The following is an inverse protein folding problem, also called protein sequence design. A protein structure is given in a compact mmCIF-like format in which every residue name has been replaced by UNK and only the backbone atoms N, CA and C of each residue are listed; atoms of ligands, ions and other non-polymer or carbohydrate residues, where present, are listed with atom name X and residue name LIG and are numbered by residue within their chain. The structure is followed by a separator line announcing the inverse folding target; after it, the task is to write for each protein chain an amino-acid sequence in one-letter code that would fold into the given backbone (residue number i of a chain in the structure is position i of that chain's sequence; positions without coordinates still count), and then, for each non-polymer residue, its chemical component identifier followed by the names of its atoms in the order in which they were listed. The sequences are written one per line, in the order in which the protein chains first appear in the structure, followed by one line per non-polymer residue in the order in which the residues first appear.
data_IF_679171064610
#
_entry.id   IF_679171064610
#
_cell.length_a   1.000
_cell.length_b   1.000
_cell.length_c   1.000
_cell.angle_alpha   90.00
_cell.angle_beta   90.00
_cell.angle_gamma   90.00
#
_symmetry.space_group_name_H-M   'P 1'
#
loop_
_entity.id
_entity.type
_entity.pdbx_description
1 polymer ?
#
# COMPACT_ATOMS: atom_id res chain seq x y z
N UNK A 1 28.41 22.50 5.34
CA UNK A 1 28.14 20.80 5.12
C UNK A 1 27.03 20.59 6.20
N UNK A 2 25.94 20.62 5.74
CA UNK A 2 24.98 20.19 5.93
C UNK A 2 24.95 18.68 6.70
N UNK A 3 25.04 18.86 8.24
CA UNK A 3 24.93 17.25 8.89
C UNK A 3 24.20 16.24 8.82
N UNK A 4 24.18 14.86 7.79
CA UNK A 4 23.91 14.29 7.71
C UNK A 4 23.35 13.24 9.23
N UNK A 5 21.75 13.01 9.31
CA UNK A 5 22.00 12.58 10.56
C UNK A 5 21.66 10.50 9.71
N UNK A 6 22.07 10.18 10.64
CA UNK A 6 22.01 8.27 10.75
C UNK A 6 20.94 8.20 11.54
N UNK A 7 19.94 7.29 10.58
CA UNK A 7 18.31 6.55 11.19
C UNK A 7 18.05 6.48 12.77
N UNK A 8 19.42 5.84 13.16
CA UNK A 8 19.07 5.70 14.75
C UNK A 8 19.13 7.00 15.90
N UNK A 9 20.18 8.00 15.19
CA UNK A 9 19.75 9.34 15.77
C UNK A 9 18.91 9.79 15.75
N UNK A 10 18.55 10.16 14.25
CA UNK A 10 17.42 11.19 14.08
C UNK A 10 15.95 10.46 15.10
N UNK A 11 16.07 9.14 14.66
CA UNK A 11 14.98 7.89 15.31
C UNK A 11 14.95 8.86 16.93
N UNK A 12 15.63 8.59 17.91
CA UNK A 12 15.97 9.42 19.13
C UNK A 12 15.13 10.74 19.22
N UNK A 13 15.83 11.73 18.22
CA UNK A 13 15.56 13.18 18.33
C UNK A 13 14.26 13.14 18.38
N UNK A 14 13.51 12.58 17.02
CA UNK A 14 12.12 12.64 17.06
C UNK A 14 11.03 11.95 17.56
N UNK A 15 11.43 10.82 18.46
CA UNK A 15 10.77 10.17 19.24
C UNK A 15 10.36 9.27 18.49
N UNK A 16 10.36 9.11 17.12
CA UNK A 16 10.11 7.63 16.64
C UNK A 16 10.77 6.80 15.89
N UNK A 17 10.33 5.16 15.88
CA UNK A 17 11.25 3.87 15.41
C UNK A 17 11.37 4.01 14.45
N UNK A 18 13.14 3.43 14.46
CA UNK A 18 13.90 3.62 13.54
C UNK A 18 13.17 2.81 12.35
N UNK A 19 12.11 1.42 12.35
CA UNK A 19 11.55 0.81 11.55
C UNK A 19 10.93 1.22 10.90
N UNK A 20 9.71 2.50 11.59
CA UNK A 20 8.82 3.39 11.25
C UNK A 20 10.06 4.76 10.04
N UNK A 21 10.80 5.25 10.58
CA UNK A 21 11.51 5.74 9.59
C UNK A 21 11.92 5.64 8.12
N UNK A 22 12.27 4.24 8.67
CA UNK A 22 12.52 3.37 7.15
C UNK A 22 11.43 3.50 6.63
N UNK A 23 10.39 2.86 6.67
CA UNK A 23 9.46 2.95 6.04
C UNK A 23 8.60 4.42 5.16
N UNK A 24 8.82 4.87 5.94
CA UNK A 24 8.32 6.68 5.57
C UNK A 24 9.44 7.08 4.74
N UNK A 25 10.64 6.19 4.53
CA UNK A 25 11.91 6.63 3.44
C UNK A 25 11.61 5.40 2.00
N UNK A 26 11.67 4.63 2.64
CA UNK A 26 11.17 3.42 1.76
C UNK A 26 9.85 3.93 0.64
N UNK A 27 8.82 4.79 0.70
CA UNK A 27 7.59 5.12 0.45
C UNK A 27 7.92 6.29 -0.25
N UNK A 28 9.31 6.78 -0.11
CA UNK A 28 9.80 8.22 -0.94
C UNK A 28 8.92 9.30 0.22
N UNK A 29 8.44 9.15 1.48
CA UNK A 29 7.58 10.58 2.34
C UNK A 29 8.27 11.37 2.93
N UNK A 30 10.43 10.82 3.29
CA UNK A 30 11.10 11.45 3.55
C UNK A 30 12.20 11.70 2.74
N UNK A 31 12.88 12.16 2.27
CA UNK A 31 14.10 12.62 1.98
C UNK A 31 15.33 11.79 2.36
N UNK A 32 15.97 10.84 2.06
CA UNK A 32 17.07 10.07 2.46
C UNK A 32 18.13 10.00 1.31
N UNK A 33 19.40 10.85 1.85
CA UNK A 33 20.78 10.31 1.13
C UNK A 33 20.88 9.39 1.48
N UNK A 34 22.23 7.78 0.98
CA UNK A 34 22.57 6.82 1.32
C UNK A 34 24.03 6.48 1.54
N UNK A 35 24.59 6.08 2.42
CA UNK A 35 25.93 5.60 2.52
C UNK A 35 26.17 4.93 1.29
N UNK A 36 27.90 4.67 1.20
CA UNK A 36 28.37 3.89 0.35
C UNK A 36 27.80 2.08 0.45
N UNK A 37 27.66 1.71 1.88
CA UNK A 37 26.66 0.75 2.70
C UNK A 37 25.34 0.85 1.62
N UNK A 38 24.54 1.78 1.26
CA UNK A 38 22.72 1.73 0.72
C UNK A 38 22.37 2.24 2.59
N UNK A 39 22.98 2.39 3.61
CA UNK A 39 22.04 2.90 4.77
C UNK A 39 21.69 4.56 4.75
N UNK A 40 20.79 4.53 4.83
CA UNK A 40 19.55 6.00 4.72
C UNK A 40 20.61 6.60 5.50
N UNK A 41 19.99 8.02 5.87
CA UNK A 41 20.64 9.07 6.53
C UNK A 41 20.00 10.42 5.87
N UNK A 42 19.34 10.77 6.96
CA UNK A 42 18.26 12.08 7.32
C UNK A 42 18.91 13.04 6.71
N UNK A 43 18.81 14.19 5.76
CA UNK A 43 19.26 15.39 5.61
C UNK A 43 18.92 16.54 6.74
N UNK A 44 17.41 16.17 7.38
CA UNK A 44 16.88 16.93 8.65
C UNK A 44 15.99 15.76 9.44
N UNK A 45 16.35 16.03 10.70
CA UNK A 45 15.07 15.31 11.57
C UNK A 45 13.89 15.83 11.63
N UNK A 46 12.61 14.89 10.91
CA UNK A 46 11.28 15.13 11.29
C UNK A 46 10.95 15.31 12.59
N UNK A 47 10.15 15.97 12.53
CA UNK A 47 9.35 15.95 13.80
C UNK A 47 8.49 14.61 13.84
N UNK A 48 8.26 14.62 15.25
CA UNK A 48 7.50 13.65 15.50
C UNK A 48 6.04 13.74 15.23
N UNK A 49 5.35 14.95 14.59
CA UNK A 49 3.98 15.51 14.22
C UNK A 49 3.65 15.39 12.99
N UNK A 50 5.05 15.40 12.28
CA UNK A 50 5.13 15.78 10.86
C UNK A 50 5.24 13.94 10.74
N UNK A 51 5.97 12.91 11.16
CA UNK A 51 5.94 12.21 10.94
C UNK A 51 4.33 11.38 11.18
N UNK A 52 3.46 11.60 12.33
CA UNK A 52 2.32 11.08 12.34
C UNK A 52 1.50 11.82 11.65
N UNK A 53 1.53 12.93 10.58
CA UNK A 53 0.73 13.19 9.91
C UNK A 53 0.77 12.68 8.64
N UNK A 54 2.47 12.34 7.99
CA UNK A 54 2.53 11.24 6.56
C UNK A 54 1.78 9.86 7.28
N UNK A 55 2.18 9.56 8.37
CA UNK A 55 1.23 7.66 8.56
C UNK A 55 0.15 8.01 8.39
N UNK A 56 -0.89 8.82 9.03
CA UNK A 56 -2.21 9.16 8.92
C UNK A 56 -2.89 9.03 7.67
N UNK A 57 -2.51 10.31 6.91
CA UNK A 57 -2.44 10.77 5.65
C UNK A 57 -2.47 8.95 5.09
N UNK A 58 -0.97 8.15 4.66
CA UNK A 58 -0.81 7.59 4.17
C UNK A 58 -1.46 6.31 4.25
N UNK A 59 -2.06 6.04 5.38
CA UNK A 59 -2.65 5.01 6.15
C UNK A 59 -4.72 5.51 5.38
N UNK A 60 -4.73 6.98 5.56
CA UNK A 60 -6.43 6.85 4.61
C UNK A 60 -6.37 6.82 3.66
N UNK A 61 -5.41 7.29 2.23
CA UNK A 61 -4.96 7.06 1.19
C UNK A 61 -5.55 5.78 0.53
N UNK A 62 -4.29 4.45 1.32
CA UNK A 62 -4.50 3.43 1.31
C UNK A 62 -5.52 2.67 1.65
N UNK A 63 -6.57 3.13 2.61
CA UNK A 63 -8.21 2.72 2.78
C UNK A 63 -8.99 3.17 1.49
N UNK A 64 -8.67 4.26 1.37
CA UNK A 64 -9.94 4.82 0.27
C UNK A 64 -9.06 3.80 -0.75
N UNK A 65 -8.45 3.88 -1.91
CA UNK A 65 -7.82 2.92 -2.55
C UNK A 65 -8.06 1.20 -2.44
N UNK A 66 -8.27 0.87 -1.43
CA UNK A 66 -8.59 -0.25 -1.04
C UNK A 66 -10.26 -0.53 -1.13
N UNK A 67 -10.95 0.95 -0.78
CA UNK A 67 -12.20 0.70 -1.31
C UNK A 67 -12.48 0.65 -2.63
N UNK A 68 -12.09 1.37 -3.68
CA UNK A 68 -12.14 1.52 -4.76
C UNK A 68 -11.84 0.28 -5.78
N UNK A 69 -10.76 -0.77 -4.85
CA UNK A 69 -10.62 -2.15 -5.75
C UNK A 69 -11.75 -2.58 -5.44
N UNK A 70 -12.04 -2.76 -3.74
CA UNK A 70 -13.41 -3.80 -3.36
C UNK A 70 -14.40 -3.75 -4.66
N UNK A 71 -14.80 -1.93 -4.87
CA UNK A 71 -16.13 -1.90 -5.82
C UNK A 71 -15.91 -2.25 -7.00
N UNK A 72 -14.38 -2.18 -7.68
CA UNK A 72 -13.92 -2.63 -9.03
C UNK A 72 -13.92 -4.29 -8.87
N UNK A 73 -13.96 -5.30 -7.96
CA UNK A 73 -13.87 -6.58 -7.54
C UNK A 73 -15.30 -7.01 -7.58
N UNK A 74 -15.85 -6.25 -7.49
CA UNK A 74 -17.74 -6.29 -7.34
C UNK A 74 -18.31 -6.33 -8.64
N UNK A 75 -17.83 -5.52 -10.08
CA UNK A 75 -17.60 -5.42 -11.09
C UNK A 75 -17.58 -6.39 -11.57
N UNK A 76 -15.96 -6.64 -11.37
CA UNK A 76 -15.59 -7.87 -12.51
C UNK A 76 -16.36 -9.41 -11.70
N UNK A 77 -16.53 -9.57 -10.80
CA UNK A 77 -17.88 -10.54 -10.37
C UNK A 77 -18.59 -10.61 -11.20
N UNK A 78 -19.54 -9.44 -11.37
CA UNK A 78 -20.55 -9.30 -12.00
C UNK A 78 -20.55 -9.74 -13.06
N UNK A 79 -19.31 -9.32 -13.96
CA UNK A 79 -19.42 -9.52 -15.25
C UNK A 79 -18.89 -11.32 -15.38
N UNK A 80 -18.22 -11.86 -15.04
CA UNK A 80 -18.13 -13.02 -14.69
C UNK A 80 -19.65 -14.09 -14.14
N UNK A 81 -20.16 -13.23 -13.37
CA UNK A 81 -21.54 -13.92 -13.08
C UNK A 81 -22.40 -13.74 -14.53
N UNK A 82 -22.48 -12.74 -15.38
CA UNK A 82 -23.00 -12.69 -16.35
C UNK A 82 -22.32 -13.52 -17.57
N UNK A 83 -21.46 -13.76 -17.82
CA UNK A 83 -20.61 -15.19 -18.62
C UNK A 83 -20.98 -16.18 -18.21
N UNK A 84 -21.12 -17.03 -17.39
CA UNK A 84 -22.20 -18.15 -16.90
C UNK A 84 -23.68 -18.03 -17.06
N UNK A 85 -23.90 -17.13 -17.01
CA UNK A 85 -25.62 -17.02 -16.82
C UNK A 85 -25.71 -17.28 -18.86
N UNK A 86 -24.89 -16.44 -18.93
CA UNK A 86 -24.81 -16.71 -20.82
C UNK A 86 -24.41 -17.81 -21.50
N UNK A 87 -23.95 -18.19 -20.66
CA UNK A 87 -22.84 -19.67 -21.19
C UNK A 87 -24.53 -21.11 -20.80
N UNK A 88 -24.55 -21.13 -20.18
CA UNK A 88 -25.93 -21.92 -19.70
C UNK A 88 -27.08 -21.75 -20.49
N UNK A 89 -27.61 -20.15 -20.42
CA UNK A 89 -28.67 -19.74 -21.70
C UNK A 89 -28.19 -20.51 -23.00
N UNK A 90 -27.20 -20.27 -23.68
CA UNK A 90 -26.16 -20.74 -25.21
C UNK A 90 -25.58 -21.46 -25.40
N UNK A 91 -25.55 -22.59 -24.47
CA UNK A 91 -24.68 -23.70 -24.80
C UNK A 91 -23.59 -24.10 -26.09
N UNK A 92 -24.22 -23.35 -26.96
CA UNK A 92 -23.60 -23.83 -28.42
C UNK A 92 -22.64 -22.26 -28.58
N UNK A 93 -22.43 -21.13 -28.36
CA UNK A 93 -21.48 -20.12 -28.18
C UNK A 93 -20.17 -20.37 -27.51
N UNK A 94 -19.11 -19.80 -27.70
CA UNK A 94 -17.96 -19.41 -27.06
C UNK A 94 -18.50 -18.99 -25.57
N UNK A 95 -17.30 -19.41 -24.55
CA UNK A 95 -17.91 -18.91 -23.20
C UNK A 95 -17.15 -17.71 -23.32
N UNK A 96 -17.75 -16.58 -22.11
CA UNK A 96 -17.85 -15.16 -22.21
C UNK A 96 -16.01 -14.45 -21.96
N UNK A 97 -15.76 -13.41 -22.32
CA UNK A 97 -14.09 -13.60 -21.85
C UNK A 97 -13.68 -13.22 -20.51
N UNK A 98 -14.50 -12.25 -19.71
CA UNK A 98 -14.30 -12.52 -18.10
C UNK A 98 -14.41 -13.44 -17.65
N UNK A 99 -15.18 -14.50 -17.64
CA UNK A 99 -15.13 -15.87 -17.22
C UNK A 99 -13.91 -16.79 -17.56
N UNK A 100 -13.82 -16.38 -18.91
CA UNK A 100 -11.96 -17.03 -19.16
C UNK A 100 -10.79 -16.94 -18.85
N UNK A 101 -11.12 -15.27 -18.77
CA UNK A 101 -10.12 -14.09 -18.05
C UNK A 101 -9.68 -14.21 -17.04
N UNK A 102 -11.08 -14.71 -16.11
CA UNK A 102 -10.96 -14.61 -14.37
C UNK A 102 -9.40 -14.51 -13.66
N UNK A 103 -8.92 -15.68 -13.95
CA UNK A 103 -7.98 -15.81 -12.94
C UNK A 103 -6.37 -15.80 -14.34
N UNK A 104 -6.18 -15.03 -15.08
CA UNK A 104 -5.39 -14.41 -16.00
C UNK A 104 -4.63 -13.37 -15.65
N UNK A 105 -3.40 -13.90 -15.08
CA UNK A 105 -2.36 -12.66 -14.93
C UNK A 105 -1.68 -12.16 -16.26
N UNK A 106 -2.08 -12.44 -17.67
CA UNK A 106 -1.51 -11.85 -18.72
C UNK A 106 -2.14 -11.29 -19.63
N UNK A 107 -3.11 -10.86 -19.31
CA UNK A 107 -4.14 -9.65 -19.90
C UNK A 107 -3.93 -8.57 -19.47
N UNK A 108 -3.26 -7.83 -19.97
CA UNK A 108 -3.08 -6.31 -19.80
C UNK A 108 -3.99 -5.29 -19.38
N UNK A 109 -5.01 -5.67 -19.34
CA UNK A 109 -6.20 -5.33 -18.96
C UNK A 109 -7.22 -5.99 -18.16
N UNK A 110 -7.73 -5.17 -16.44
CA UNK A 110 -8.44 -5.08 -15.70
C UNK A 110 -9.05 -6.78 -16.09
N UNK A 111 -8.63 -7.69 -14.92
CA UNK A 111 -9.30 -9.15 -14.66
C UNK A 111 -9.83 -8.97 -13.19
N UNK A 112 -10.59 -9.98 -12.51
CA UNK A 112 -10.48 -9.98 -10.90
C UNK A 112 -9.25 -10.38 -10.22
N UNK A 113 -8.24 -11.16 -11.15
CA UNK A 113 -6.94 -11.62 -10.29
C UNK A 113 -6.24 -10.26 -10.37
N UNK A 114 -5.68 -9.45 -10.96
CA UNK A 114 -5.27 -8.16 -11.30
C UNK A 114 -5.72 -7.67 -10.13
N UNK A 115 -7.09 -7.52 -9.97
CA UNK A 115 -7.86 -6.25 -8.94
C UNK A 115 -7.43 -6.91 -7.56
N UNK A 116 -7.53 -8.69 -7.44
CA UNK A 116 -7.29 -9.58 -6.05
C UNK A 116 -5.67 -8.76 -5.72
N UNK A 117 -4.72 -8.90 -6.91
CA UNK A 117 -3.55 -8.86 -6.43
C UNK A 117 -3.44 -7.28 -6.04
N UNK A 118 -3.91 -6.30 -6.58
CA UNK A 118 -4.07 -4.88 -6.23
C UNK A 118 -4.42 -4.70 -4.50
N UNK A 119 -5.11 -5.79 -4.74
CA UNK A 119 -5.70 -5.39 -3.00
C UNK A 119 -5.10 -5.88 -2.14
N UNK A 120 -4.52 -7.08 -2.18
CA UNK A 120 -3.47 -7.60 -1.42
C UNK A 120 -2.07 -7.11 -1.23
N UNK A 121 -1.78 -6.00 -2.43
CA UNK A 121 -0.65 -5.41 -1.85
C UNK A 121 -1.49 -4.14 -1.24
N UNK A 122 -2.07 -3.41 -1.41
CA UNK A 122 -2.76 -2.33 -0.54
C UNK A 122 -3.15 -2.52 0.99
N UNK A 123 -3.70 -3.80 0.74
CA UNK A 123 -4.02 -4.43 2.28
C UNK A 123 -2.47 -4.20 3.25
N UNK A 124 -1.03 -4.79 2.12
CA UNK A 124 0.03 -4.85 3.01
C UNK A 124 -0.03 -3.62 3.57
N UNK A 125 0.17 -2.46 2.56
CA UNK A 125 0.23 -1.14 3.44
C UNK A 125 -0.37 -0.43 3.99
N UNK A 126 -1.83 -0.90 4.34
CA UNK A 126 -2.79 -0.28 5.24
C UNK A 126 -1.99 -1.32 6.64
N UNK A 127 -1.74 -2.22 6.74
CA UNK A 127 -1.39 -3.20 7.60
C UNK A 127 0.31 -2.36 8.41
N UNK A 128 1.00 -1.85 7.58
CA UNK A 128 2.34 -1.39 7.88
C UNK A 128 2.12 -0.07 8.63
N UNK A 129 1.31 0.87 8.09
CA UNK A 129 0.75 2.18 8.52
C UNK A 129 -0.13 2.19 9.59
N UNK A 130 -1.19 1.19 9.96
CA UNK A 130 -1.96 1.14 11.18
C UNK A 130 -1.19 0.75 12.52
N UNK A 131 -0.16 0.07 12.09
CA UNK A 131 1.30 -0.40 13.08
C UNK A 131 1.60 0.27 13.18
N UNK A 132 2.01 1.47 12.43
CA UNK A 132 3.07 2.22 12.56
C UNK A 132 1.98 3.32 13.60
N UNK A 133 1.35 3.95 13.45
CA UNK A 133 0.06 4.86 14.04
C UNK A 133 -0.08 4.63 15.45
N UNK A 134 -0.52 3.13 15.77
CA UNK A 134 -0.94 2.50 16.78
C UNK A 134 0.80 2.86 17.81
N UNK A 135 1.66 2.53 16.96
CA UNK A 135 2.93 2.52 17.88
C UNK A 135 3.40 3.86 18.79
N UNK A 136 2.90 4.66 17.80
CA UNK A 136 2.83 6.40 17.71
C UNK A 136 2.31 6.61 18.80
N UNK A 137 0.67 6.26 18.71
CA UNK A 137 -0.66 6.74 19.80
C UNK A 137 0.39 5.94 21.08
N UNK A 138 0.16 4.93 21.11
CA UNK A 138 0.88 4.39 22.60
C UNK A 138 2.22 5.02 23.72
N UNK A 139 3.08 5.55 22.89
CA UNK A 139 4.16 6.27 23.00
C UNK A 139 3.17 7.68 23.50
N UNK A 140 2.70 8.57 23.33
CA UNK A 140 2.02 9.47 23.85
C UNK A 140 1.43 9.51 24.93
N UNK A 141 0.90 7.95 25.75
CA UNK A 141 0.61 7.74 26.87
C UNK A 141 1.20 7.51 27.99
N UNK A 142 2.91 7.91 27.35
CA UNK A 142 3.52 7.27 28.63
C UNK A 142 4.54 8.74 28.21
#
# INVERSE_FOLDING_TARGET
MDDLFKLGDAAKLCGVRVDTLRMLIADGLLPAARTSRGDPLLPTVPTWQQCRELIEQQRDVSLQRAGELVERIGIEVEAVGNDIAEARENPLLPLGVDLTAANSQRSSDTTLAVALSQLNSVRMQIVDYDRALKEMIDRERF
#
